data_IF_578797029377
#
_entry.id   IF_578797029377
#
_cell.length_a   1.000
_cell.length_b   1.000
_cell.length_c   1.000
_cell.angle_alpha   90.00
_cell.angle_beta   90.00
_cell.angle_gamma   90.00
#
_symmetry.space_group_name_H-M   'P 1'
#
loop_
_entity.id
_entity.type
_entity.pdbx_description
1 polymer ?
#
# COMPACT_ATOMS: atom_id res chain seq x y z
N UNK A 1 18.93 -17.65 4.31
CA UNK A 1 18.00 -17.36 3.44
C UNK A 1 18.45 -17.16 2.29
N UNK A 2 17.77 -17.56 0.72
CA UNK A 2 18.21 -17.39 -0.62
C UNK A 2 17.55 -15.78 -0.70
N UNK A 3 18.69 -14.92 -1.62
CA UNK A 3 18.08 -13.61 -1.91
C UNK A 3 17.15 -13.57 -2.80
N UNK A 4 16.27 -12.71 -2.65
CA UNK A 4 15.52 -12.43 -3.59
C UNK A 4 14.92 -11.33 -4.01
N UNK A 5 15.03 -11.35 -5.25
CA UNK A 5 14.89 -9.85 -6.11
C UNK A 5 13.34 -9.67 -6.51
N UNK A 6 13.12 -8.13 -6.85
CA UNK A 6 11.92 -7.71 -7.49
C UNK A 6 12.67 -7.69 -9.25
N UNK A 7 12.17 -8.13 -9.95
CA UNK A 7 12.68 -8.04 -11.32
C UNK A 7 11.59 -7.81 -12.48
N UNK A 8 10.79 -7.76 -12.16
CA UNK A 8 9.19 -7.08 -13.13
C UNK A 8 8.34 -6.47 -12.33
N UNK A 9 7.99 -5.60 -12.78
CA UNK A 9 6.58 -5.02 -12.11
C UNK A 9 5.31 -4.12 -13.22
N UNK A 10 4.24 -4.28 -12.82
CA UNK A 10 3.23 -4.09 -13.36
C UNK A 10 2.21 -3.25 -12.36
N UNK A 11 1.37 -2.48 -13.05
CA UNK A 11 0.25 -1.58 -12.08
C UNK A 11 -1.05 -0.94 -13.22
N UNK A 12 -2.31 -1.73 -13.11
CA UNK A 12 -3.17 -1.15 -13.69
C UNK A 12 -3.35 0.53 -13.73
N UNK A 13 -4.56 1.39 -14.32
CA UNK A 13 -4.98 2.17 -13.77
C UNK A 13 -6.05 1.77 -12.83
N UNK A 14 -5.89 2.65 -12.25
CA UNK A 14 -7.15 2.73 -10.98
C UNK A 14 -8.02 3.85 -11.10
N UNK A 15 -8.91 3.49 -10.55
CA UNK A 15 -10.24 4.28 -10.36
C UNK A 15 -12.11 2.98 -10.31
N UNK A 16 -12.78 3.76 -11.11
CA UNK A 16 -14.07 3.50 -11.22
C UNK A 16 -13.95 2.22 -12.34
N UNK A 17 -13.15 1.02 -12.15
CA UNK A 17 -13.69 0.08 -13.76
C UNK A 17 -14.63 -0.76 -14.04
N UNK A 18 -15.89 -0.29 -14.33
CA UNK A 18 -16.77 -0.93 -14.87
C UNK A 18 -16.84 -1.57 -16.44
N UNK A 19 -15.23 -1.16 -17.19
CA UNK A 19 -15.15 -1.17 -18.33
C UNK A 19 -14.62 -2.51 -18.65
N UNK A 20 -14.09 -3.27 -17.03
CA UNK A 20 -13.49 -4.77 -17.27
C UNK A 20 -13.58 -5.82 -16.45
N UNK A 21 -13.34 -6.78 -16.49
CA UNK A 21 -14.03 -7.79 -15.55
C UNK A 21 -12.69 -8.08 -14.34
N UNK A 22 -12.51 -8.53 -12.98
CA UNK A 22 -11.55 -8.86 -12.33
C UNK A 22 -10.10 -8.89 -12.54
N UNK A 23 -10.20 -10.46 -13.93
CA UNK A 23 -9.38 -11.18 -14.51
C UNK A 23 -8.70 -10.12 -15.68
N UNK A 24 -9.06 -9.46 -16.06
CA UNK A 24 -8.66 -8.47 -17.29
C UNK A 24 -7.75 -6.98 -16.90
N UNK A 25 -8.45 -6.95 -15.30
CA UNK A 25 -7.93 -5.84 -14.44
C UNK A 25 -6.29 -6.80 -13.57
N UNK A 26 -6.70 -7.73 -13.53
CA UNK A 26 -5.43 -8.35 -12.86
C UNK A 26 -4.43 -8.34 -14.72
N UNK A 27 -4.73 -8.72 -15.76
CA UNK A 27 -4.36 -9.04 -16.98
C UNK A 27 -3.63 -7.50 -17.32
N UNK A 28 -4.07 -6.22 -16.79
CA UNK A 28 -3.46 -5.06 -17.07
C UNK A 28 -2.26 -4.68 -16.53
N UNK A 29 -2.09 -5.37 -15.28
CA UNK A 29 -0.86 -5.43 -14.16
C UNK A 29 0.31 -6.32 -14.77
N UNK A 30 -0.69 -7.93 -15.21
CA UNK A 30 0.60 -8.87 -14.95
C UNK A 30 1.43 -8.88 -16.70
N UNK A 31 0.70 -8.31 -17.53
CA UNK A 31 1.23 -8.19 -19.00
C UNK A 31 2.64 -7.28 -18.85
N UNK A 32 2.52 -6.30 -18.36
CA UNK A 32 3.67 -5.01 -18.08
C UNK A 32 4.62 -5.66 -17.10
N UNK A 33 4.35 -6.27 -15.75
CA UNK A 33 5.02 -7.17 -15.28
C UNK A 33 6.01 -8.57 -16.01
N UNK A 34 5.49 -8.74 -16.43
CA UNK A 34 5.80 -9.91 -17.63
C UNK A 34 7.45 -9.22 -18.55
N UNK A 35 6.65 -8.00 -19.08
CA UNK A 35 7.40 -7.66 -20.37
C UNK A 35 8.83 -6.85 -19.49
N UNK A 36 8.75 -6.25 -18.10
CA UNK A 36 9.58 -5.75 -17.30
C UNK A 36 10.31 -6.75 -16.66
N UNK A 37 9.73 -7.71 -16.70
CA UNK A 37 10.91 -9.24 -16.33
C UNK A 37 11.73 -9.91 -17.20
N UNK A 38 10.90 -9.70 -18.76
CA UNK A 38 11.49 -10.25 -20.05
C UNK A 38 11.48 -12.19 -19.74
N UNK A 39 9.94 -12.43 -19.19
CA UNK A 39 9.65 -13.56 -18.67
C UNK A 39 8.19 -13.92 -19.38
N UNK A 40 7.81 -15.11 -19.02
CA UNK A 40 6.46 -15.52 -20.00
C UNK A 40 5.80 -16.11 -18.84
N UNK A 41 4.36 -16.21 -18.09
CA UNK A 41 3.44 -17.23 -17.79
C UNK A 41 4.22 -18.55 -17.51
N UNK A 42 5.16 -19.21 -18.35
CA UNK A 42 5.17 -20.64 -18.20
C UNK A 42 6.87 -20.60 -17.16
N UNK A 43 7.02 -19.51 -16.57
CA UNK A 43 8.19 -19.32 -15.74
C UNK A 43 7.90 -19.05 -14.40
N UNK A 44 6.81 -18.91 -14.30
CA UNK A 44 6.14 -18.64 -13.16
C UNK A 44 5.79 -19.62 -12.08
N UNK A 45 6.13 -20.08 -11.69
CA UNK A 45 6.04 -21.98 -10.29
C UNK A 45 5.19 -21.10 -9.01
N UNK A 46 5.04 -19.91 -8.59
CA UNK A 46 3.79 -19.75 -7.85
C UNK A 46 3.71 -18.10 -7.65
N UNK A 47 2.06 -18.11 -7.28
CA UNK A 47 1.23 -16.77 -7.35
C UNK A 47 0.75 -16.72 -5.88
N UNK A 48 0.79 -15.53 -5.73
CA UNK A 48 0.36 -15.20 -3.99
C UNK A 48 -0.89 -13.93 -4.68
N UNK A 49 -1.60 -14.04 -4.63
CA UNK A 49 -3.09 -12.94 -5.31
C UNK A 49 -3.64 -12.35 -3.32
N UNK A 50 -3.23 -11.11 -3.19
CA UNK A 50 -3.73 -9.89 -2.44
C UNK A 50 -4.94 -9.78 -2.95
N UNK A 51 -6.15 -10.09 -1.99
CA UNK A 51 -7.57 -10.01 -2.71
C UNK A 51 -8.61 -10.23 -0.85
N UNK A 52 -9.49 -9.06 -0.71
CA UNK A 52 -10.23 -9.11 0.54
C UNK A 52 -11.80 -9.53 -0.14
N UNK A 53 -12.12 -8.67 -1.26
CA UNK A 53 -13.65 -8.79 -1.55
C UNK A 53 -13.94 -9.95 -2.43
N UNK A 54 -13.62 -11.11 -2.11
CA UNK A 54 -14.06 -12.02 -3.13
C UNK A 54 -15.36 -13.01 -2.47
N UNK A 55 -16.24 -12.69 -3.41
CA UNK A 55 -17.93 -13.43 -2.83
C UNK A 55 -18.41 -11.80 -2.20
N UNK A 56 -17.86 -10.75 -1.83
CA UNK A 56 -18.48 -9.68 -1.73
C UNK A 56 -18.74 -8.50 -2.20
N UNK A 57 -17.90 -8.14 -2.74
CA UNK A 57 -17.13 -6.82 -3.55
C UNK A 57 -18.12 -7.30 -5.41
N UNK A 58 -17.67 -8.32 -5.55
CA UNK A 58 -17.49 -9.05 -7.23
C UNK A 58 -17.91 -10.93 -6.36
N UNK A 59 -18.86 -11.06 -7.70
CA UNK A 59 -19.39 -12.72 -7.33
C UNK A 59 -18.26 -13.75 -7.55
N UNK A 60 -17.13 -13.55 -7.88
CA UNK A 60 -16.29 -14.76 -7.87
C UNK A 60 -15.59 -15.03 -6.66
N UNK A 61 -15.60 -16.07 -6.22
CA UNK A 61 -15.34 -16.94 -4.76
C UNK A 61 -13.75 -16.91 -4.67
N UNK A 62 -13.31 -17.78 -5.94
CA UNK A 62 -11.61 -18.33 -6.25
C UNK A 62 -11.13 -17.46 -7.32
N UNK A 63 -10.80 -16.17 -6.45
CA UNK A 63 -10.33 -14.97 -7.50
C UNK A 63 -9.07 -15.64 -8.09
N UNK A 64 -8.27 -16.27 -7.42
CA UNK A 64 -6.88 -16.36 -7.31
C UNK A 64 -6.58 -17.46 -8.90
N UNK A 65 -7.68 -18.34 -9.01
CA UNK A 65 -7.70 -19.20 -9.83
C UNK A 65 -8.13 -18.62 -11.15
N UNK A 66 -9.37 -18.01 -11.22
CA UNK A 66 -9.62 -16.94 -12.61
C UNK A 66 -8.74 -16.15 -12.82
N UNK A 67 -8.08 -15.49 -12.07
CA UNK A 67 -7.20 -14.48 -12.50
C UNK A 67 -5.79 -15.11 -13.40
N UNK A 68 -5.40 -15.64 -12.55
CA UNK A 68 -4.23 -17.02 -12.80
C UNK A 68 -4.28 -17.41 -14.48
N UNK A 69 -5.44 -18.30 -14.55
CA UNK A 69 -5.92 -18.78 -15.34
C UNK A 69 -5.84 -17.69 -16.77
N UNK A 70 -6.44 -16.71 -16.72
CA UNK A 70 -6.42 -15.50 -17.52
C UNK A 70 -5.37 -15.22 -17.71
N UNK A 71 -4.41 -14.83 -17.05
CA UNK A 71 -3.02 -14.36 -17.27
C UNK A 71 -2.32 -15.92 -17.88
N UNK A 72 -3.20 -16.93 -17.86
CA UNK A 72 -2.34 -17.75 -18.41
C UNK A 72 -1.09 -18.86 -17.36
N UNK A 73 -1.50 -18.71 -16.08
CA UNK A 73 -0.69 -19.02 -15.00
C UNK A 73 -1.12 -20.60 -14.64
N UNK A 74 -1.72 -21.26 -15.70
CA UNK A 74 -2.67 -22.39 -14.62
C UNK A 74 -1.31 -23.54 -14.41
N UNK A 75 -0.39 -23.28 -14.57
CA UNK A 75 0.83 -24.34 -14.03
C UNK A 75 1.24 -24.16 -12.36
N UNK A 76 1.23 -23.04 -12.02
CA UNK A 76 1.65 -22.07 -10.43
C UNK A 76 1.09 -22.81 -9.52
N UNK A 77 1.82 -22.60 -8.65
CA UNK A 77 0.88 -23.06 -7.30
C UNK A 77 0.02 -21.69 -7.05
N UNK A 78 -1.16 -21.92 -6.45
CA UNK A 78 -2.09 -20.71 -6.50
C UNK A 78 -2.36 -20.56 -5.27
N UNK A 79 -2.38 -19.43 -4.39
CA UNK A 79 -3.14 -19.20 -3.12
C UNK A 79 -3.50 -17.66 -2.96
N UNK A 80 -4.71 -17.44 -2.27
CA UNK A 80 -5.07 -15.92 -2.28
C UNK A 80 -4.41 -15.85 -0.48
N UNK A 81 -4.35 -14.39 -0.54
CA UNK A 81 -3.81 -14.03 0.69
C UNK A 81 -4.65 -12.98 1.00
N UNK A 82 -5.38 -12.83 2.68
CA UNK A 82 -6.01 -11.91 3.37
C UNK A 82 -5.43 -10.98 4.42
N UNK A 83 -5.53 -10.15 4.62
CA UNK A 83 -4.82 -9.26 5.98
C UNK A 83 -5.91 -7.69 5.61
N UNK A 84 -7.01 -7.78 5.38
CA UNK A 84 -7.33 -6.57 5.19
C UNK A 84 -6.93 -5.65 3.90
N UNK A 85 -6.57 -4.29 4.30
CA UNK A 85 -5.83 -3.48 3.15
C UNK A 85 -4.26 -3.45 3.03
N UNK A 86 -3.63 -4.75 4.06
CA UNK A 86 -2.47 -5.31 3.68
C UNK A 86 -2.26 -6.04 2.97
N UNK A 87 -3.47 -6.57 2.11
CA UNK A 87 -3.65 -8.28 1.44
C UNK A 87 -2.33 -7.99 0.71
N UNK A 88 -2.11 -7.15 -0.38
CA UNK A 88 -1.09 -7.13 -1.21
C UNK A 88 0.32 -7.52 -0.20
N UNK A 89 0.69 -6.45 0.49
CA UNK A 89 1.56 -6.84 1.48
C UNK A 89 2.04 -8.19 2.08
N UNK A 90 0.89 -8.52 2.11
CA UNK A 90 0.67 -10.51 2.70
C UNK A 90 0.99 -11.31 1.48
N UNK A 91 0.12 -10.82 0.46
CA UNK A 91 1.03 -11.72 -0.84
C UNK A 91 2.19 -11.48 -1.17
N UNK A 92 2.49 -10.33 -1.16
CA UNK A 92 4.45 -10.23 -1.32
C UNK A 92 4.89 -10.89 -0.62
N UNK A 93 4.71 -11.09 0.42
CA UNK A 93 5.77 -11.72 2.06
C UNK A 93 5.72 -13.28 1.63
N UNK A 94 4.35 -13.60 1.31
CA UNK A 94 4.23 -14.91 0.84
C UNK A 94 4.98 -15.91 -0.52
N UNK A 95 5.33 -14.53 -1.65
CA UNK A 95 5.76 -14.88 -2.99
C UNK A 95 7.55 -14.82 -2.43
N UNK A 96 7.63 -13.88 -1.66
CA UNK A 96 9.44 -13.98 -1.39
C UNK A 96 9.32 -15.34 -0.45
N UNK A 97 8.59 -15.46 0.85
CA UNK A 97 9.08 -16.35 1.16
C UNK A 97 8.71 -17.99 0.39
N UNK A 98 7.89 -17.96 -0.61
CA UNK A 98 8.17 -19.44 -1.56
C UNK A 98 9.54 -19.32 -2.18
N UNK A 99 10.26 -18.25 -2.42
CA UNK A 99 11.83 -18.49 -3.00
C UNK A 99 12.62 -18.66 -1.79
N UNK A 100 12.13 -17.45 -0.95
CA UNK A 100 13.28 -17.60 -0.16
C UNK A 100 13.81 -19.14 0.51
N UNK A 101 12.70 -19.57 0.67
CA UNK A 101 12.80 -21.07 1.29
C UNK A 101 12.82 -22.30 0.46
N UNK A 102 13.14 -21.60 -1.24
CA UNK A 102 13.63 -22.98 -1.88
C UNK A 102 12.70 -23.84 -2.80
N UNK A 103 11.11 -23.25 -2.68
CA UNK A 103 10.00 -23.98 -3.22
C UNK A 103 9.88 -22.85 -4.69
N UNK A 104 10.75 -22.02 -4.74
CA UNK A 104 10.30 -21.53 -6.47
C UNK A 104 11.55 -20.88 -6.67
N UNK A 105 11.47 -20.86 -7.97
CA UNK A 105 12.97 -19.82 -8.44
C UNK A 105 12.22 -18.21 -9.13
N UNK A 106 10.88 -18.51 -9.27
CA UNK A 106 10.13 -17.45 -9.67
C UNK A 106 8.82 -17.39 -8.95
N UNK A 107 8.42 -16.14 -8.86
CA UNK A 107 7.03 -16.26 -7.91
C UNK A 107 6.54 -14.97 -8.24
N UNK A 108 5.59 -14.68 -8.02
CA UNK A 108 4.54 -13.42 -8.52
C UNK A 108 3.62 -13.19 -7.16
N UNK A 109 3.64 -11.99 -6.62
CA UNK A 109 2.79 -11.49 -6.21
C UNK A 109 1.63 -10.27 -6.91
N UNK A 110 0.49 -10.79 -6.61
CA UNK A 110 -0.33 -10.53 -7.86
C UNK A 110 -1.62 -9.58 -6.58
N UNK A 111 -1.75 -8.45 -6.83
CA UNK A 111 -2.92 -7.32 -6.00
C UNK A 111 -4.41 -7.57 -7.00
N UNK A 112 -5.30 -7.72 -6.64
CA UNK A 112 -6.45 -7.38 -7.41
C UNK A 112 -8.00 -7.10 -6.50
N UNK A 113 -8.53 -5.84 -7.03
CA UNK A 113 -9.59 -6.05 -5.85
C UNK A 113 -10.83 -4.70 -6.96
N UNK A 114 -12.04 -5.18 -6.79
CA UNK A 114 -12.90 -4.41 -7.57
C UNK A 114 -14.18 -4.07 -6.23
N UNK A 115 -14.01 -2.97 -5.91
CA UNK A 115 -15.16 -2.39 -4.97
C UNK A 115 -15.81 -1.59 -5.29
N UNK A 116 -16.11 -1.39 -6.38
CA UNK A 116 -17.35 -0.37 -7.35
C UNK A 116 -18.43 -1.37 -7.76
N UNK A 117 -18.64 -2.62 -7.99
CA UNK A 117 -19.18 -3.37 -8.75
C UNK A 117 -20.88 -3.35 -7.86
N UNK A 118 -20.73 -2.83 -6.40
CA UNK A 118 -21.53 -2.66 -5.28
C UNK A 118 -22.19 -1.77 -4.99
N UNK A 119 -23.16 -1.04 -4.68
CA UNK A 119 -23.27 0.20 -3.82
C UNK A 119 -22.71 0.34 -2.51
N UNK A 120 -22.72 2.10 -2.78
CA UNK A 120 -21.74 2.20 -1.64
C UNK A 120 -21.90 2.28 -0.49
N UNK A 121 -23.39 1.70 0.14
CA UNK A 121 -23.40 1.60 1.25
C UNK A 121 -23.31 -0.04 1.68
N UNK A 122 -23.51 -1.20 0.79
CA UNK A 122 -23.14 -2.40 1.12
C UNK A 122 -21.80 -2.16 0.67
N UNK A 123 -20.94 -1.78 0.34
CA UNK A 123 -19.35 -1.71 0.26
C UNK A 123 -18.70 -1.25 1.60
N UNK A 124 -19.64 -0.10 2.16
CA UNK A 124 -19.14 0.45 3.68
C UNK A 124 -19.62 -0.73 4.62
N UNK A 125 -20.27 -1.46 4.59
CA UNK A 125 -20.74 -2.48 5.55
C UNK A 125 -19.55 -3.76 5.10
N UNK A 126 -19.26 -3.58 4.17
CA UNK A 126 -18.14 -5.31 4.10
C UNK A 126 -17.27 -4.91 4.55
N UNK A 127 -16.60 -3.33 4.08
CA UNK A 127 -15.22 -2.47 4.54
C UNK A 127 -15.64 -2.67 6.05
N UNK A 128 -16.46 -2.12 6.91
CA UNK A 128 -16.48 -2.65 8.12
C UNK A 128 -16.23 -3.85 9.08
N UNK A 129 -16.60 -5.00 8.37
CA UNK A 129 -16.15 -5.91 8.53
C UNK A 129 -14.54 -6.45 8.60
N UNK A 130 -13.94 -5.60 7.97
CA UNK A 130 -12.35 -5.42 8.46
C UNK A 130 -12.36 -4.63 10.14
N UNK A 131 -13.25 -4.67 10.75
CA UNK A 131 -12.79 -3.93 12.19
C UNK A 131 -12.98 -5.08 12.62
N UNK A 132 -13.29 -4.85 14.68
CA UNK A 132 -13.95 -5.48 15.27
C UNK A 132 -15.64 -5.32 15.37
N UNK A 133 -16.00 -5.92 13.76
CA UNK A 133 -17.53 -5.93 13.53
C UNK A 133 -18.44 -6.11 14.61
N UNK A 134 -18.84 -6.90 14.90
CA UNK A 134 -19.84 -7.14 15.99
C UNK A 134 -20.28 -6.23 17.03
N UNK A 135 -18.96 -5.63 17.50
CA UNK A 135 -18.93 -5.17 18.34
C UNK A 135 -18.84 -3.60 18.55
N UNK A 136 -18.14 -3.18 17.14
CA UNK A 136 -17.72 -1.65 17.16
C UNK A 136 -18.70 -1.11 16.07
N UNK A 137 -18.57 -1.95 14.26
CA UNK A 137 -19.58 -1.79 13.44
C UNK A 137 -21.07 -1.97 13.98
N UNK A 138 -21.40 -3.12 13.93
CA UNK A 138 -22.64 -3.56 14.01
C UNK A 138 -23.62 -3.03 15.05
N UNK A 139 -23.21 -2.63 16.46
CA UNK A 139 -24.06 -2.57 17.57
C UNK A 139 -23.75 -0.28 17.49
N UNK A 140 -22.67 -0.32 17.26
CA UNK A 140 -22.44 1.57 17.60
C UNK A 140 -22.22 2.10 16.01
N UNK A 141 -22.35 1.49 15.05
CA UNK A 141 -22.01 2.17 13.45
C UNK A 141 -20.58 2.52 13.51
N UNK A 142 -19.84 1.97 13.99
CA UNK A 142 -18.11 2.76 13.47
C UNK A 142 -17.57 2.28 12.19
N UNK A 143 -17.75 3.42 11.23
CA UNK A 143 -17.37 3.10 10.25
C UNK A 143 -16.11 3.20 10.32
N UNK A 144 -15.03 3.13 9.14
CA UNK A 144 -13.61 3.27 9.14
C UNK A 144 -13.26 4.86 8.92
N UNK A 145 -14.09 5.54 8.59
CA UNK A 145 -13.59 7.00 8.45
C UNK A 145 -13.88 7.77 10.17
N UNK A 146 -14.90 6.71 10.81
CA UNK A 146 -14.58 6.89 12.71
C UNK A 146 -13.99 6.52 13.05
N UNK A 147 -13.50 4.96 12.77
CA UNK A 147 -12.02 4.72 13.82
C UNK A 147 -10.69 5.61 13.37
N UNK A 148 -10.77 5.76 12.51
CA UNK A 148 -9.46 7.13 11.89
C UNK A 148 -9.80 8.58 12.32
N UNK A 149 -11.28 8.92 12.11
CA UNK A 149 -11.38 10.74 13.44
C UNK A 149 -11.25 10.06 15.08
N UNK A 150 -11.27 8.73 15.52
CA UNK A 150 -10.67 8.75 16.80
C UNK A 150 -9.11 9.00 16.91
N UNK A 151 -8.83 8.43 15.97
CA UNK A 151 -6.73 8.36 16.32
C UNK A 151 -6.62 10.30 15.81
N UNK A 152 -7.51 10.68 14.79
CA UNK A 152 -7.48 12.33 14.66
C UNK A 152 -7.50 13.10 15.98
N UNK A 153 -8.69 13.14 16.40
CA UNK A 153 -9.01 13.54 17.99
C UNK A 153 -7.72 13.30 19.09
N UNK A 154 -7.66 12.13 18.94
CA UNK A 154 -6.54 11.81 19.92
C UNK A 154 -5.14 12.45 19.66
N UNK A 155 -4.48 12.61 18.56
CA UNK A 155 -3.75 13.23 17.91
C UNK A 155 -3.64 14.32 18.45
N UNK A 156 -4.75 15.23 17.78
CA UNK A 156 -4.90 16.64 18.14
C UNK A 156 -5.00 16.72 19.47
N UNK A 157 -5.54 16.87 20.47
CA UNK A 157 -5.49 16.31 21.95
C UNK A 157 -4.53 16.24 22.48
N UNK A 158 -3.69 15.56 22.14
CA UNK A 158 -1.78 15.12 22.75
C UNK A 158 -1.01 15.96 22.01
N UNK A 159 -1.16 16.42 20.82
CA UNK A 159 0.51 16.87 20.20
C UNK A 159 -0.39 18.04 19.61
N UNK A 160 -1.59 18.68 19.15
CA UNK A 160 -1.55 19.48 18.76
C UNK A 160 -1.53 20.10 17.86
N UNK A 161 -2.14 18.39 16.78
CA UNK A 161 -2.07 18.73 15.11
C UNK A 161 -3.39 19.37 15.00
N UNK A 162 -3.63 19.99 13.70
CA UNK A 162 -4.69 20.96 13.31
C UNK A 162 -5.38 19.93 11.84
N UNK A 163 -6.61 20.50 11.74
CA UNK A 163 -7.24 20.04 10.13
C UNK A 163 -6.47 20.49 9.32
N UNK A 164 -5.80 21.79 9.29
CA UNK A 164 -4.58 22.34 8.55
C UNK A 164 -3.59 21.33 8.15
N UNK A 165 -2.95 20.91 9.07
CA UNK A 165 -1.92 19.61 9.09
C UNK A 165 -2.63 18.49 8.22
N UNK A 166 -3.84 18.40 8.63
CA UNK A 166 -4.65 16.86 7.94
C UNK A 166 -4.77 17.48 6.40
N UNK A 167 -5.17 18.63 6.00
CA UNK A 167 -5.33 19.24 4.49
C UNK A 167 -3.90 18.97 3.89
N UNK A 168 -2.80 19.59 4.59
CA UNK A 168 -1.92 19.75 3.96
C UNK A 168 -1.40 18.31 3.25
N UNK A 169 -1.47 17.04 3.84
CA UNK A 169 -1.06 15.72 3.23
C UNK A 169 -1.87 15.31 2.51
N UNK A 170 -3.45 16.26 2.50
CA UNK A 170 -4.37 15.97 1.04
C UNK A 170 -3.89 16.51 -0.08
N UNK A 171 -3.29 18.11 0.27
CA UNK A 171 -2.79 18.95 -1.20
C UNK A 171 -1.36 17.90 -1.47
N UNK A 172 -0.74 17.55 -0.73
CA UNK A 172 0.58 17.05 -1.14
C UNK A 172 0.54 15.70 -2.08
N UNK A 173 -0.77 15.08 -1.68
CA UNK A 173 -0.88 13.39 -2.59
C UNK A 173 -1.54 14.36 -3.62
N UNK A 174 -2.50 15.31 -3.63
CA UNK A 174 -3.22 15.46 -4.45
C UNK A 174 -2.11 16.19 -5.83
N UNK A 175 -1.06 16.71 -5.24
CA UNK A 175 -0.24 17.21 -6.07
C UNK A 175 0.59 16.02 -7.03
N UNK A 176 0.71 14.97 -6.64
CA UNK A 176 2.02 14.00 -6.73
C UNK A 176 0.87 13.25 -7.44
N UNK A 177 -0.65 12.93 -7.18
CA UNK A 177 -1.37 12.21 -7.81
C UNK A 177 -1.30 12.89 -9.62
N UNK A 178 -1.57 14.17 -9.23
CA UNK A 178 -2.01 15.00 -10.16
C UNK A 178 -1.30 14.00 -11.82
N UNK A 179 0.15 14.06 -10.92
CA UNK A 179 1.26 13.83 -12.22
C UNK A 179 1.50 12.72 -12.12
N UNK A 180 0.60 11.30 -11.87
CA UNK A 180 0.85 9.70 -12.37
C UNK A 180 -0.63 9.47 -13.17
N UNK A 181 -0.24 9.39 -14.33
CA UNK A 181 -1.25 8.78 -14.77
C UNK A 181 -1.98 7.58 -14.81
N UNK A 182 -1.74 6.50 -13.68
CA UNK A 182 -2.23 5.22 -13.14
C UNK A 182 -3.35 5.77 -12.38
N UNK A 183 -3.06 7.23 -11.22
CA UNK A 183 -4.04 7.71 -10.38
C UNK A 183 -5.60 7.89 -10.58
N UNK A 184 -6.30 7.55 -9.68
CA UNK A 184 -7.83 7.97 -9.98
C UNK A 184 -8.27 9.42 -9.66
N UNK A 185 -7.42 10.14 -8.66
CA UNK A 185 -7.94 11.80 -8.53
C UNK A 185 -6.38 12.36 -9.28
N UNK A 186 -7.09 12.94 -10.01
CA UNK A 186 -5.67 14.05 -10.95
C UNK A 186 -6.06 15.53 -10.64
N UNK A 187 -6.40 16.08 -9.83
CA UNK A 187 -7.21 17.14 -9.60
C UNK A 187 -5.90 17.64 -8.53
N UNK A 188 -5.25 18.88 -8.93
CA UNK A 188 -4.81 19.59 -7.68
C UNK A 188 -6.06 20.37 -6.61
N UNK A 189 -5.48 20.22 -5.57
CA UNK A 189 -6.37 20.95 -4.38
C UNK A 189 -5.97 21.59 -3.53
N UNK A 190 -6.70 23.41 -2.77
CA UNK A 190 -6.01 23.34 -1.78
C UNK A 190 -6.66 23.32 -0.50
N UNK A 191 -5.27 23.83 0.39
CA UNK A 191 -6.48 23.82 2.26
C UNK A 191 -7.33 23.62 1.84
N UNK A 192 -7.79 25.08 1.65
CA UNK A 192 -9.57 25.88 1.57
C UNK A 192 -10.40 24.64 0.89
N UNK A 193 -10.12 24.19 0.15
CA UNK A 193 -10.65 23.09 -0.84
C UNK A 193 -10.97 22.27 0.00
N UNK A 194 -9.86 21.67 0.96
CA UNK A 194 -9.99 20.64 2.06
C UNK A 194 -10.89 20.70 3.00
N UNK A 195 -10.58 22.10 3.93
CA UNK A 195 -11.67 22.16 4.77
C UNK A 195 -12.74 23.05 4.93
N UNK A 196 -13.01 23.12 3.45
CA UNK A 196 -14.59 23.05 3.14
C UNK A 196 -15.24 22.02 2.37
N UNK A 197 -14.49 21.24 2.58
CA UNK A 197 -15.40 19.75 1.90
C UNK A 197 -16.59 19.33 3.01
N UNK A 198 -17.10 18.33 2.51
CA UNK A 198 -17.99 17.42 3.47
C UNK A 198 -17.50 16.60 4.56
N UNK A 199 -17.70 17.03 5.63
CA UNK A 199 -17.89 16.58 7.17
C UNK A 199 -17.93 14.82 7.09
N UNK A 200 -17.24 13.57 7.07
CA UNK A 200 -17.76 12.53 6.89
C UNK A 200 -17.68 11.87 8.40
N UNK A 201 -16.60 12.11 9.37
CA UNK A 201 -16.38 12.03 10.70
C UNK A 201 -15.34 12.70 11.30
N UNK A 202 -16.03 13.76 11.92
CA UNK A 202 -15.18 14.64 12.72
C UNK A 202 -14.01 14.63 13.53
N UNK A 203 -12.39 14.71 12.97
CA UNK A 203 -12.16 16.15 12.76
C UNK A 203 -12.11 15.72 10.53
N UNK A 204 -12.16 14.28 10.21
CA UNK A 204 -11.99 14.02 9.11
C UNK A 204 -13.21 14.79 7.94
N UNK A 205 -13.17 15.01 7.18
CA UNK A 205 -13.53 15.54 5.92
C UNK A 205 -13.47 14.64 4.20
N UNK A 206 -14.32 15.00 3.41
CA UNK A 206 -14.04 13.87 2.29
C UNK A 206 -13.05 13.72 1.66
N UNK A 207 -12.10 15.31 1.51
CA UNK A 207 -10.61 15.35 1.20
C UNK A 207 -9.66 14.34 2.29
N UNK A 208 -9.85 13.95 3.45
CA UNK A 208 -9.24 13.61 3.86
C UNK A 208 -9.29 12.03 4.24
N UNK A 209 -10.69 11.53 3.13
CA UNK A 209 -10.69 10.07 2.94
C UNK A 209 -9.68 9.38 1.67
N UNK A 210 -9.09 8.25 1.79
CA UNK A 210 -9.49 7.69 0.45
C UNK A 210 -10.24 7.60 -0.49
N UNK A 211 -10.55 7.46 -1.85
CA UNK A 211 -11.57 7.23 -2.58
C UNK A 211 -11.62 5.15 -2.76
N UNK A 212 -13.02 4.94 -2.64
CA UNK A 212 -12.77 3.37 -2.89
C UNK A 212 -12.33 3.77 -4.49
N UNK A 213 -11.86 2.31 -4.66
CA UNK A 213 -10.61 2.05 -6.17
C UNK A 213 -10.96 0.70 -6.49
N UNK A 214 -10.83 0.48 -7.83
CA UNK A 214 -10.33 -0.45 -8.42
C UNK A 214 -9.21 -0.67 -9.03
N UNK A 215 -8.72 -1.36 -9.13
CA UNK A 215 -7.36 -1.94 -9.59
C UNK A 215 -6.76 -2.94 -9.22
N UNK A 216 -5.41 -3.58 -10.15
CA UNK A 216 -4.58 -4.51 -10.33
C UNK A 216 -2.93 -3.56 -10.03
N UNK A 217 -2.16 -4.24 -9.25
CA UNK A 217 -0.76 -4.79 -9.15
C UNK A 217 0.12 -6.27 -9.32
N UNK A 218 1.28 -6.23 -10.19
CA UNK A 218 1.87 -6.92 -10.07
C UNK A 218 2.84 -7.00 -9.97
N UNK A 219 4.17 -7.84 -9.17
CA UNK A 219 5.46 -7.92 -8.82
C UNK A 219 5.93 -9.41 -9.24
N UNK A 220 6.63 -9.64 -9.90
CA UNK A 220 7.66 -10.60 -10.21
C UNK A 220 9.20 -10.81 -9.35
N UNK A 221 8.79 -11.74 -8.69
CA UNK A 221 10.07 -11.99 -7.68
C UNK A 221 10.65 -13.12 -7.83
N UNK A 222 12.22 -13.30 -7.98
CA UNK A 222 13.24 -14.68 -8.67
C UNK A 222 14.21 -14.47 -7.63
N UNK A 223 14.88 -15.89 -7.47
CA UNK A 223 15.63 -16.37 -6.69
C UNK A 223 17.23 -15.20 -7.30
N UNK A 224 18.06 -14.91 -6.50
CA UNK A 224 19.45 -14.50 -6.75
C UNK A 224 20.27 -15.17 -8.16
N UNK A 225 19.86 -16.75 -7.77
CA UNK A 225 20.28 -17.99 -9.18
C UNK A 225 19.94 -17.46 -10.19
N UNK A 226 18.50 -17.02 -10.14
CA UNK A 226 17.57 -16.58 -11.33
C UNK A 226 17.84 -15.44 -12.12
N UNK A 227 17.77 -14.66 -10.98
CA UNK A 227 18.39 -13.04 -11.68
C UNK A 227 19.93 -12.93 -12.65
N UNK A 228 20.70 -14.18 -12.10
CA UNK A 228 21.70 -14.13 -13.03
C UNK A 228 21.87 -14.89 -14.07
N UNK A 229 20.70 -15.74 -14.02
CA UNK A 229 20.52 -16.52 -15.70
C UNK A 229 19.79 -15.85 -16.24
N UNK A 230 18.79 -15.08 -16.30
CA UNK A 230 18.27 -14.25 -16.57
C UNK A 230 18.67 -12.93 -16.94
N UNK A 231 19.91 -12.42 -16.49
CA UNK A 231 20.62 -11.31 -16.37
C UNK A 231 20.15 -10.05 -16.74
N UNK A 232 19.56 -10.23 -15.87
CA UNK A 232 18.39 -9.13 -15.11
C UNK A 232 19.34 -7.63 -14.79
N UNK A 233 19.40 -6.18 -15.39
CA UNK A 233 20.28 -5.37 -15.64
C UNK A 233 20.21 -4.65 -14.51
N UNK A 234 18.83 -4.53 -13.62
CA UNK A 234 18.77 -3.73 -12.49
C UNK A 234 17.58 -4.46 -11.43
N UNK A 235 17.80 -5.22 -10.89
CA UNK A 235 17.48 -5.81 -9.54
C UNK A 235 17.28 -5.09 -8.75
N UNK A 236 15.79 -5.37 -8.13
CA UNK A 236 15.77 -4.39 -6.84
C UNK A 236 15.65 -5.30 -5.45
N UNK A 237 16.43 -5.59 -4.76
CA UNK A 237 16.32 -6.90 -3.56
C UNK A 237 15.63 -6.42 -2.72
N UNK A 238 15.48 -7.39 -2.29
CA UNK A 238 14.48 -7.63 -0.61
C UNK A 238 15.18 -7.65 0.07
N UNK A 239 15.58 -6.08 1.12
CA UNK A 239 16.69 -5.67 2.11
C UNK A 239 15.95 -6.62 3.31
N UNK A 240 14.91 -5.93 3.78
CA UNK A 240 14.30 -6.94 5.22
C UNK A 240 12.26 -6.53 4.63
N UNK A 241 11.85 -7.60 5.45
CA UNK A 241 10.70 -7.44 5.47
C UNK A 241 10.14 -7.69 7.28
N UNK A 242 9.57 -6.58 7.55
CA UNK A 242 8.72 -6.73 9.17
C UNK A 242 7.35 -7.03 8.90
N UNK A 243 6.60 -7.61 9.72
CA UNK A 243 5.28 -8.02 9.79
C UNK A 243 5.15 -7.88 11.78
N UNK A 244 3.85 -7.29 11.81
CA UNK A 244 3.30 -7.74 12.88
C UNK A 244 1.83 -7.52 12.61
N UNK A 245 1.31 -7.86 14.41
CA UNK A 245 -0.35 -7.87 14.19
C UNK A 245 -0.54 -7.26 15.55
N UNK A 246 -1.91 -6.50 15.95
CA UNK A 246 -2.19 -5.96 16.96
C UNK A 246 -3.16 -6.21 17.30
N UNK A 247 -4.35 -6.02 18.46
CA UNK A 247 -5.45 -5.98 18.68
C UNK A 247 -6.45 -5.60 17.78
N UNK A 248 -7.66 -6.18 16.66
CA UNK A 248 -8.69 -5.42 16.47
C UNK A 248 -9.30 -4.10 16.97
N UNK A 249 -10.20 -5.40 18.47
CA UNK A 249 -10.38 -4.33 19.65
C UNK A 249 -9.88 -2.86 19.49
N UNK A 250 -10.68 -2.17 19.97
CA UNK A 250 -10.24 -0.77 20.08
C UNK A 250 -10.06 -0.55 21.64
N UNK A 251 -11.23 -0.84 22.22
CA UNK A 251 -11.06 -0.61 23.94
C UNK A 251 -9.91 -1.36 24.68
N UNK A 252 -9.26 -2.48 23.55
CA UNK A 252 -7.57 -3.27 24.36
C UNK A 252 -6.53 -2.48 24.02
N UNK A 253 -6.82 -1.29 23.24
CA UNK A 253 -5.68 -0.39 22.74
C UNK A 253 -5.14 0.51 23.83
N UNK A 254 -3.48 0.44 23.99
CA UNK A 254 -3.03 1.22 25.25
C UNK A 254 -3.46 2.85 24.31
N UNK A 255 -3.57 3.40 23.35
CA UNK A 255 -3.80 4.37 22.97
C UNK A 255 -4.21 4.79 21.53
N UNK A 256 -4.74 5.87 21.07
CA UNK A 256 -4.87 6.32 19.55
C UNK A 256 -3.81 7.06 18.85
N UNK A 257 -2.52 7.51 19.33
CA UNK A 257 -2.18 8.04 19.02
C UNK A 257 -0.65 7.41 17.74
N UNK A 258 -1.19 6.43 17.79
CA UNK A 258 0.16 5.51 17.07
C UNK A 258 -0.23 3.83 16.50
N UNK A 259 0.10 3.27 15.91
CA UNK A 259 -0.31 1.90 15.44
C UNK A 259 1.05 0.86 16.37
N UNK A 260 1.13 0.22 17.25
CA UNK A 260 1.93 -0.62 17.86
C UNK A 260 2.07 -1.84 16.59
N UNK A 261 1.04 -2.39 16.04
CA UNK A 261 1.28 -3.08 14.90
C UNK A 261 2.61 -2.56 13.74
N UNK A 262 2.83 -1.47 13.37
CA UNK A 262 3.04 -0.55 13.08
C UNK A 262 4.75 -0.21 13.38
N UNK A 263 4.75 0.59 14.68
CA UNK A 263 5.91 0.41 15.29
C UNK A 263 7.25 -1.28 15.52
N UNK A 264 6.02 -2.11 15.85
CA UNK A 264 6.95 -3.51 15.88
C UNK A 264 7.35 -4.12 14.36
N UNK A 265 6.61 -3.90 13.07
CA UNK A 265 6.92 -4.30 11.95
C UNK A 265 8.07 -3.38 11.50
N UNK A 266 8.14 -2.23 11.65
CA UNK A 266 8.82 -1.45 11.70
C UNK A 266 10.60 -1.63 11.61
N UNK A 267 10.66 -1.57 13.12
CA UNK A 267 11.61 -2.59 14.00
C UNK A 267 12.44 -4.17 13.08
N UNK A 268 11.34 -4.90 13.02
CA UNK A 268 11.72 -5.64 12.21
C UNK A 268 12.47 -5.73 11.01
N UNK A 269 11.86 -4.88 10.15
CA UNK A 269 12.48 -4.82 8.96
C UNK A 269 13.54 -4.17 8.85
N UNK A 270 13.50 -2.84 9.50
CA UNK A 270 15.29 -2.06 9.65
C UNK A 270 16.17 -3.30 10.50
N UNK A 271 15.63 -4.06 11.33
CA UNK A 271 16.51 -5.23 11.49
C UNK A 271 17.09 -6.66 10.44
N UNK A 272 16.15 -6.70 9.88
CA UNK A 272 16.20 -7.65 8.84
C UNK A 272 17.11 -6.81 7.66
N UNK A 273 16.67 -6.07 7.37
CA UNK A 273 17.57 -5.15 6.17
C UNK A 273 18.89 -4.58 6.50
N UNK A 274 19.31 -4.43 7.68
CA UNK A 274 20.30 -4.05 8.00
C UNK A 274 20.76 -2.54 8.38
N UNK A 275 19.46 -1.84 8.28
CA UNK A 275 19.88 -0.02 8.06
C UNK A 275 18.74 0.18 9.34
N UNK A 276 18.85 1.99 9.26
CA UNK A 276 18.04 2.28 9.71
C UNK A 276 17.25 3.88 9.37
N UNK A 277 16.26 3.99 9.93
CA UNK A 277 15.17 5.44 9.12
C UNK A 277 15.98 6.20 9.01
N UNK A 278 17.32 6.75 9.32
CA UNK A 278 18.00 7.91 8.59
C UNK A 278 19.00 7.42 7.11
N UNK A 279 18.92 6.45 6.68
CA UNK A 279 19.16 5.34 5.91
C UNK A 279 18.07 5.56 4.54
N UNK A 280 17.04 5.28 4.77
CA UNK A 280 15.72 5.46 3.56
C UNK A 280 15.68 6.75 2.99
N UNK A 281 16.22 6.47 1.42
CA UNK A 281 15.70 7.83 0.55
C UNK A 281 14.45 8.20 0.36
N UNK A 282 13.11 7.32 0.54
CA UNK A 282 11.90 7.84 0.58
C UNK A 282 11.11 6.69 0.75
N UNK A 283 9.64 7.00 1.09
CA UNK A 283 8.82 5.83 1.77
C UNK A 283 7.08 5.77 1.42
N UNK A 284 6.98 5.02 0.56
CA UNK A 284 5.46 4.76 0.56
C UNK A 284 4.85 4.56 1.42
N UNK A 285 3.86 5.08 2.10
CA UNK A 285 3.05 4.86 3.51
C UNK A 285 1.46 4.87 3.22
N UNK A 286 1.10 4.18 4.64
CA UNK A 286 -0.55 3.86 4.34
C UNK A 286 -1.50 4.82 4.72
N UNK A 287 -1.61 5.67 3.70
CA UNK A 287 -2.65 6.89 3.94
C UNK A 287 -3.96 6.95 3.45
N UNK A 288 -4.23 5.76 3.89
CA UNK A 288 -6.20 5.77 4.16
C UNK A 288 -6.78 6.80 4.28
N UNK A 289 -6.72 7.44 5.16
CA UNK A 289 -7.11 8.67 5.73
C UNK A 289 -5.40 9.38 6.09
N UNK A 290 -5.76 11.21 6.22
CA UNK A 290 -4.83 11.48 6.47
C UNK A 290 -3.90 11.84 7.65
N UNK A 291 -4.81 11.96 8.49
CA UNK A 291 -3.65 11.47 9.58
C UNK A 291 -2.81 10.13 9.97
N UNK A 292 -3.38 8.85 9.08
CA UNK A 292 -2.28 7.94 9.25
C UNK A 292 -1.37 7.87 8.53
N UNK A 293 -0.93 9.22 7.61
CA UNK A 293 0.17 8.99 7.11
C UNK A 293 0.95 9.79 8.00
N UNK A 294 0.39 10.87 8.83
CA UNK A 294 1.04 11.85 10.19
C UNK A 294 1.65 11.16 11.45
N UNK A 295 0.58 9.65 11.49
CA UNK A 295 1.34 8.72 12.29
C UNK A 295 2.19 7.81 12.30
N UNK A 296 2.65 7.35 10.72
CA UNK A 296 3.22 6.25 9.84
C UNK A 296 4.34 7.15 10.17
N UNK A 297 4.46 8.16 9.77
CA UNK A 297 6.08 9.02 10.02
C UNK A 297 6.70 8.64 11.37
N UNK A 298 5.68 8.72 12.38
CA UNK A 298 5.90 8.91 13.90
C UNK A 298 6.42 7.29 14.21
N UNK A 299 5.49 6.42 13.90
CA UNK A 299 5.82 4.95 13.87
C UNK A 299 6.77 4.24 13.23
N UNK A 300 7.13 4.49 12.16
CA UNK A 300 8.03 4.01 11.40
C UNK A 300 9.76 4.70 11.72
N UNK A 301 9.45 5.76 12.41
CA UNK A 301 11.01 6.33 13.23
C UNK A 301 11.60 7.19 11.86
N UNK A 302 10.61 8.28 11.29
CA UNK A 302 10.91 9.22 10.26
C UNK A 302 11.04 10.36 11.11
N UNK A 303 10.21 10.13 11.98
CA UNK A 303 10.70 11.16 13.16
C UNK A 303 9.81 10.79 14.41
N UNK A 304 9.86 12.13 15.90
CA UNK A 304 9.70 12.04 16.91
C UNK A 304 8.07 11.56 16.87
N UNK A 305 7.69 10.80 18.17
CA UNK A 305 6.19 11.02 18.20
C UNK A 305 5.81 12.40 18.56
N UNK A 306 4.37 12.63 18.05
CA UNK A 306 4.07 14.19 18.14
C UNK A 306 4.97 15.03 17.26
N UNK A 307 5.78 14.70 16.10
CA UNK A 307 6.35 15.08 15.19
C UNK A 307 5.74 15.71 13.66
N UNK A 308 5.15 14.49 13.65
CA UNK A 308 4.76 14.32 12.04
C UNK A 308 4.25 15.06 11.41
N UNK A 309 3.24 15.92 12.12
CA UNK A 309 2.89 17.30 11.44
C UNK A 309 3.31 18.37 11.48
N UNK A 310 4.83 18.53 12.07
CA UNK A 310 5.49 19.69 11.38
C UNK A 310 6.42 19.08 10.19
N UNK A 311 6.73 17.95 9.83
CA UNK A 311 6.96 17.34 8.81
C UNK A 311 6.16 17.89 7.75
N UNK A 312 5.16 17.73 7.81
CA UNK A 312 4.21 17.99 6.45
C UNK A 312 3.94 19.88 6.65
N UNK A 313 4.10 20.54 7.39
CA UNK A 313 3.77 21.70 7.70
C UNK A 313 5.36 22.72 7.14
N UNK A 314 6.46 21.79 7.21
CA UNK A 314 7.56 22.19 6.57
C UNK A 314 7.84 21.81 5.11
N UNK A 315 7.40 21.34 4.27
CA UNK A 315 7.61 20.74 3.57
C UNK A 315 8.35 19.15 3.11
N UNK A 316 8.56 19.02 4.36
CA UNK A 316 10.30 17.72 4.67
C UNK A 316 9.85 16.56 4.08
N UNK A 317 8.26 16.25 3.73
CA UNK A 317 7.88 14.78 3.34
C UNK A 317 7.44 15.08 1.33
N UNK A 318 8.00 16.22 1.04
CA UNK A 318 7.96 16.52 -0.34
C UNK A 318 9.45 15.96 -1.00
N UNK A 319 9.78 16.18 -2.73
CA UNK A 319 10.62 16.23 -3.18
C UNK A 319 11.62 17.42 -3.10
N UNK A 320 12.82 16.98 -2.60
CA UNK A 320 13.49 18.11 -2.04
C UNK A 320 13.48 18.41 -0.21
N UNK A 321 13.00 18.09 0.55
CA UNK A 321 12.79 18.45 1.99
C UNK A 321 13.67 16.15 2.41
N UNK A 322 13.32 15.98 3.73
CA UNK A 322 13.68 15.35 4.50
C UNK A 322 14.25 14.19 4.11
N UNK A 323 12.36 13.77 3.66
CA UNK A 323 12.52 12.26 3.34
C UNK A 323 10.89 12.54 2.75
N UNK A 324 11.09 12.04 1.20
CA UNK A 324 9.90 12.39 0.20
C UNK A 324 8.92 11.09 0.29
N UNK A 325 7.67 10.93 0.93
CA UNK A 325 6.74 10.53 0.87
C UNK A 325 5.98 10.26 0.35
N UNK A 326 4.96 9.17 -0.24
CA UNK A 326 3.73 9.04 -1.10
C UNK A 326 3.94 10.15 -2.15
N UNK A 327 4.97 9.56 -3.34
CA UNK A 327 5.28 10.26 -4.32
C UNK A 327 4.45 9.69 -5.49
N UNK A 328 3.83 9.18 -5.48
CA UNK A 328 2.58 8.56 -6.86
C UNK A 328 1.18 9.09 -6.47
N UNK A 329 1.27 10.02 -5.38
CA UNK A 329 0.06 10.05 -5.02
C UNK A 329 -0.97 9.78 -3.41
N UNK A 330 -0.11 8.90 -3.11
CA UNK A 330 -0.46 7.73 -1.56
C UNK A 330 -2.09 6.84 -1.98
N UNK A 331 -2.40 6.55 -1.21
CA UNK A 331 -3.93 6.06 -1.47
C UNK A 331 -4.87 6.98 -1.23
N UNK A 332 -4.54 8.43 -1.01
CA UNK A 332 -5.45 9.60 -0.90
C UNK A 332 -5.36 9.64 -2.30
N UNK A 333 -4.75 10.11 -3.19
CA UNK A 333 -4.95 10.24 -4.41
C UNK A 333 -5.08 9.63 -5.88
N UNK A 334 -4.00 8.57 -5.13
CA UNK A 334 -3.86 7.34 -6.61
C UNK A 334 -4.93 6.49 -6.22
N UNK A 335 -5.77 6.05 -5.61
CA UNK A 335 -6.50 5.43 -5.11
C UNK A 335 -6.19 3.96 -3.80
N UNK A 336 -7.38 3.60 -3.44
CA UNK A 336 -6.89 2.26 -2.71
C UNK A 336 -7.72 0.94 -2.87
N UNK A 337 -7.14 0.20 -3.88
CA UNK A 337 -8.31 -0.85 -3.82
C UNK A 337 -7.12 -1.69 -2.88
N UNK A 338 -8.02 -2.05 -1.85
CA UNK A 338 -7.42 -2.62 -0.83
C UNK A 338 -6.75 -3.87 -0.83
N UNK A 339 -6.79 -5.16 -1.67
CA UNK A 339 -6.35 -5.96 -1.79
C UNK A 339 -4.91 -5.52 -2.77
N UNK A 340 -5.30 -4.61 -3.61
CA UNK A 340 -4.09 -4.64 -4.24
C UNK A 340 -2.75 -3.44 -3.60
N UNK A 341 -3.48 -2.52 -2.96
CA UNK A 341 -2.22 -1.58 -2.31
C UNK A 341 -0.86 -1.68 -2.29
N UNK A 342 -0.72 -2.98 -1.09
CA UNK A 342 0.42 -3.49 -1.19
C UNK A 342 1.32 -3.71 -2.39
N UNK A 343 0.84 -4.32 -3.26
CA UNK A 343 1.53 -4.51 -4.50
C UNK A 343 2.30 -3.51 -5.68
N UNK A 344 0.90 -2.21 -5.30
CA UNK A 344 1.26 -0.82 -5.67
C UNK A 344 2.30 -0.40 -5.41
N UNK A 345 2.06 -0.34 -3.97
CA UNK A 345 3.78 0.86 -3.33
C UNK A 345 4.59 -0.50 -3.06
N UNK A 346 5.16 -1.27 -3.60
CA UNK A 346 6.28 -1.98 -3.99
C UNK A 346 6.45 -1.96 -5.54
N UNK A 347 5.37 -1.56 -6.63
CA UNK A 347 5.93 -1.17 -7.73
C UNK A 347 6.12 0.34 -7.93
N UNK A 348 5.79 0.99 -7.15
CA UNK A 348 6.33 2.81 -6.94
C UNK A 348 8.09 2.96 -6.22
N UNK A 349 8.17 1.62 -5.52
CA UNK A 349 8.91 1.42 -4.73
C UNK A 349 10.59 1.13 -5.87
N UNK A 350 10.15 0.13 -6.69
CA UNK A 350 10.78 -0.47 -7.65
C UNK A 350 11.16 0.61 -9.07
N UNK A 351 10.11 1.01 -9.03
CA UNK A 351 10.09 2.23 -10.55
C UNK A 351 11.62 3.37 -9.67
N UNK A 352 10.84 3.94 -8.30
CA UNK A 352 11.75 4.71 -8.07
C UNK A 352 13.56 4.45 -7.76
N UNK A 353 13.88 3.25 -7.26
CA UNK A 353 15.07 2.94 -7.56
C UNK A 353 15.81 2.51 -8.77
N UNK A 354 14.95 2.13 -9.61
CA UNK A 354 15.21 2.04 -10.65
C UNK A 354 15.58 3.49 -11.63
N UNK A 355 15.88 4.19 -10.78
CA UNK A 355 15.05 5.40 -11.53
C UNK A 355 14.09 5.72 -13.17
N UNK A 356 13.57 5.46 -12.93
CA UNK A 356 12.29 4.67 -14.00
C UNK A 356 10.95 5.33 -13.33
N UNK A 357 11.02 6.56 -12.83
CA UNK A 357 9.52 7.13 -12.28
C UNK A 357 8.66 7.62 -13.75
N UNK A 358 7.71 6.92 -13.70
CA UNK A 358 6.68 7.49 -14.68
C UNK A 358 6.77 8.41 -15.33
N UNK A 359 6.75 9.97 -14.33
CA UNK A 359 6.87 11.52 -14.35
C UNK A 359 8.03 11.72 -14.15
N UNK A 360 9.15 12.22 -14.62
CA UNK A 360 10.50 12.36 -14.34
C UNK A 360 10.37 13.70 -12.94
N UNK A 361 9.48 14.23 -13.07
CA UNK A 361 9.30 15.14 -11.93
C UNK A 361 8.76 14.43 -10.59
N UNK A 362 8.53 13.38 -10.51
CA UNK A 362 8.13 12.99 -9.58
C UNK A 362 9.52 11.73 -8.96
N UNK A 363 10.76 11.46 -9.89
CA UNK A 363 11.80 11.03 -9.04
C UNK A 363 12.80 11.48 -8.07
N UNK A 364 12.45 10.72 -7.67
CA UNK A 364 13.66 10.94 -6.27
C UNK A 364 14.78 10.85 -6.14
N UNK A 365 15.24 12.07 -5.40
CA UNK A 365 16.56 11.98 -5.47
C UNK A 365 17.48 10.62 -4.37
N UNK A 366 17.81 10.00 -4.97
CA UNK A 366 18.40 8.85 -4.55
C UNK A 366 19.65 9.05 -3.98
N UNK A 367 20.12 8.59 -2.75
CA UNK A 367 21.44 8.54 -1.70
C UNK A 367 22.20 7.30 -1.57
N UNK A 368 20.99 6.74 -0.44
CA UNK A 368 21.57 4.70 -0.13
C UNK A 368 20.64 3.95 -1.12
N UNK A 369 19.91 4.12 -2.15
CA UNK A 369 19.22 3.39 -2.82
C UNK A 369 18.10 2.75 -2.12
N UNK A 370 17.96 2.77 -1.28
CA UNK A 370 16.99 2.31 0.10
C UNK A 370 15.47 2.80 -0.10
N UNK A 371 14.62 2.43 -0.29
CA UNK A 371 12.97 2.69 -0.22
C UNK A 371 12.28 1.57 0.52
N UNK A 372 11.39 2.23 1.23
CA UNK A 372 10.42 1.40 2.56
C UNK A 372 9.15 1.82 2.01
N UNK A 373 8.25 0.41 2.08
CA UNK A 373 6.86 0.23 2.15
C UNK A 373 6.28 0.26 3.32
N UNK A 374 5.08 1.28 3.74
CA UNK A 374 4.58 1.07 4.79
C UNK A 374 3.09 0.92 4.64
N UNK A 375 2.39 -0.36 4.85
CA UNK A 375 1.11 -0.84 4.84
C UNK A 375 -0.01 -1.30 6.15
N UNK A 376 -0.67 -0.96 6.17
CA UNK A 376 -1.44 -1.49 7.14
C UNK A 376 -2.83 -2.06 6.80
N UNK A 377 -3.58 -3.02 7.63
CA UNK A 377 -4.45 -3.47 7.34
C UNK A 377 -5.37 -3.52 8.37
N UNK A 378 -7.09 -3.49 8.43
CA UNK A 378 -7.61 -3.33 8.99
C UNK A 378 -7.63 -1.89 9.89
N UNK A 379 -7.86 -1.40 10.93
CA UNK A 379 -8.32 -0.49 11.83
C UNK A 379 -6.82 0.13 12.70
N UNK A 380 -5.84 -0.72 12.05
CA UNK A 380 -4.25 -0.84 12.09
C UNK A 380 -3.86 -2.35 13.05
N UNK A 381 -4.24 -3.52 12.64
CA UNK A 381 -4.43 -4.53 13.56
C UNK A 381 -3.36 -5.57 13.04
N UNK A 382 -3.36 -5.28 11.52
CA UNK A 382 -1.99 -5.62 10.50
C UNK A 382 -0.95 -4.75 9.76
N UNK A 383 -0.16 -5.17 10.15
CA UNK A 383 1.10 -3.61 9.22
C UNK A 383 2.30 -5.05 8.65
N UNK A 384 2.47 -4.49 7.63
CA UNK A 384 3.64 -5.24 6.70
C UNK A 384 4.81 -3.87 6.12
N UNK A 385 5.90 -3.80 6.80
CA UNK A 385 7.55 -3.18 6.14
C UNK A 385 7.69 -3.92 5.71
N UNK A 386 8.18 -3.44 3.82
CA UNK A 386 8.93 -4.22 3.47
C UNK A 386 10.26 -2.80 2.88
N UNK A 387 11.34 -3.12 3.03
CA UNK A 387 12.44 -2.58 2.76
C UNK A 387 13.45 -2.69 1.45
N UNK A 388 13.22 -2.17 0.42
CA UNK A 388 14.02 -2.70 -0.98
C UNK A 388 15.11 -1.62 -1.03
N UNK A 389 16.25 -2.37 -1.80
CA UNK A 389 17.68 -1.76 -1.78
C UNK A 389 17.98 -2.32 -3.56
N UNK A 390 18.64 -1.14 -4.15
CA UNK A 390 19.38 -1.41 -5.27
C UNK A 390 20.84 -1.37 -5.14
#
# INVERSE_FOLDING_TARGET
MRKVAVIGVGNSKFGIRNDVTISELAFEAVKPSFEDAGIGAKDVEFVALGSVGAGAWYEELLPAVVTSEYCGLTKAVLVRCEAACASGSAAFFTAYAAIASGHAEVAMALGAEKMREIDSSTSMEWIGRAGYYFWEFHNFGLTFPAYYALYANAHMAKYGTTEEDLALVSVKNHKYGAMNPIAQLKNRITVDDVLASMVIASPLKLYDCCPMTDGAASIVLASEEKVKELKVDTPVWVAGIGYSSGTANLSKRPDFVGLEASVLASQRAYKAAGVTPNQIDFAEVHDCFTIAEIMAYEDIGLCAKGEGAKLVREGQTEIGGKIPVNMDGGLKSKGHPIGTTGCSMIYELTKQLREEAVEKSRQVPLKNYVGLAHNVGGTGHYCYVTILKR
#
